data_IF_047671237661
#
_entry.id   IF_047671237661
#
_cell.length_a   1.000
_cell.length_b   1.000
_cell.length_c   1.000
_cell.angle_alpha   90.00
_cell.angle_beta   90.00
_cell.angle_gamma   90.00
#
_symmetry.space_group_name_H-M   'P 1'
#
loop_
_entity.id
_entity.type
_entity.pdbx_description
1 polymer ?
#
# COMPACT_ATOMS: atom_id res chain seq x y z
N UNK A 1 -22.91 0.37 -32.63
CA UNK A 1 -22.93 -0.31 -31.33
C UNK A 1 -23.14 0.04 -30.06
N UNK A 2 -24.29 -0.37 -29.46
CA UNK A 2 -24.10 0.20 -28.28
C UNK A 2 -23.06 0.09 -26.88
N UNK A 3 -22.53 1.31 -25.89
CA UNK A 3 -21.85 1.10 -24.89
C UNK A 3 -22.44 0.21 -24.01
N UNK A 4 -21.54 -0.77 -23.39
CA UNK A 4 -21.82 -1.41 -22.06
C UNK A 4 -22.18 -0.49 -21.02
N UNK A 5 -23.77 -0.66 -20.79
CA UNK A 5 -23.94 0.02 -19.38
C UNK A 5 -22.86 -0.51 -17.63
N UNK A 6 -22.39 0.91 -18.02
CA UNK A 6 -21.65 0.59 -16.26
C UNK A 6 -22.71 0.31 -15.15
N UNK A 7 -23.01 -0.72 -15.21
CA UNK A 7 -23.95 -1.33 -13.98
C UNK A 7 -22.62 -0.61 -12.48
N UNK A 8 -23.38 0.19 -11.73
CA UNK A 8 -23.04 0.37 -10.41
C UNK A 8 -23.08 -0.49 -9.29
N UNK A 9 -22.42 -1.76 -8.98
CA UNK A 9 -22.02 -2.26 -7.26
C UNK A 9 -21.11 -3.22 -7.96
N UNK A 10 -19.79 -3.23 -7.47
CA UNK A 10 -18.90 -4.42 -7.37
C UNK A 10 -17.99 -4.31 -5.82
N UNK A 11 -17.64 -2.63 -5.83
CA UNK A 11 -17.25 -2.69 -4.49
C UNK A 11 -17.24 -2.78 -3.10
N UNK A 12 -18.40 -3.22 -3.18
CA UNK A 12 -19.16 -3.98 -1.82
C UNK A 12 -19.26 -4.96 -1.40
N UNK A 13 -18.96 -5.70 -2.42
CA UNK A 13 -18.81 -7.08 -2.76
C UNK A 13 -18.03 -8.10 -1.64
N UNK A 14 -18.42 -9.01 -1.08
CA UNK A 14 -17.69 -9.83 0.04
C UNK A 14 -16.31 -10.20 -1.36
N UNK A 15 -16.88 -11.26 -2.41
CA UNK A 15 -15.39 -11.55 -3.31
C UNK A 15 -14.38 -10.22 -3.49
N UNK A 16 -14.86 -9.34 -3.86
CA UNK A 16 -14.62 -8.12 -4.34
C UNK A 16 -13.44 -7.50 -3.11
N UNK A 17 -14.21 -8.04 -1.70
CA UNK A 17 -13.18 -6.99 -0.79
C UNK A 17 -11.85 -8.42 -0.62
N UNK A 18 -12.60 -9.90 -0.42
CA UNK A 18 -11.55 -10.59 -0.59
C UNK A 18 -10.56 -10.57 -1.66
N UNK A 19 -10.75 -10.50 -2.99
CA UNK A 19 -9.82 -10.52 -4.08
C UNK A 19 -9.08 -8.98 -4.31
N UNK A 20 -8.91 -8.34 -2.95
CA UNK A 20 -8.65 -7.16 -2.94
C UNK A 20 -7.60 -6.65 -1.80
N UNK A 21 -7.22 -8.00 -0.81
CA UNK A 21 -7.16 -8.49 0.32
C UNK A 21 -5.43 -7.62 0.75
N UNK A 22 -5.64 -6.61 1.43
CA UNK A 22 -3.92 -6.45 1.63
C UNK A 22 -4.52 -5.97 3.40
N UNK A 23 -3.00 -7.04 3.42
CA UNK A 23 -2.99 -6.94 5.64
C UNK A 23 -2.17 -5.86 6.00
N UNK A 24 -1.47 -5.05 6.52
CA UNK A 24 -0.92 -4.06 7.33
C UNK A 24 -0.20 -4.49 8.57
N UNK A 25 0.91 -4.49 8.77
CA UNK A 25 1.31 -4.33 10.38
C UNK A 25 0.38 -3.64 11.17
N UNK A 26 0.24 -4.01 12.35
CA UNK A 26 -0.31 -3.83 13.61
C UNK A 26 -0.41 -2.21 14.17
N UNK A 27 0.72 -1.89 14.02
CA UNK A 27 1.05 -0.43 14.41
C UNK A 27 1.06 0.25 13.13
N UNK A 28 0.42 0.08 11.94
CA UNK A 28 -0.19 1.12 11.06
C UNK A 28 -1.32 1.58 11.60
N UNK A 29 -1.49 2.81 11.90
CA UNK A 29 -2.61 3.52 12.32
C UNK A 29 -3.32 4.79 11.80
N UNK A 30 -2.48 5.17 10.51
CA UNK A 30 -3.15 5.73 9.60
C UNK A 30 -2.51 5.86 7.79
N UNK A 31 -3.36 6.31 7.04
CA UNK A 31 -3.22 5.88 5.48
C UNK A 31 -3.62 7.13 4.95
N UNK A 32 -3.05 8.34 4.61
CA UNK A 32 -3.40 9.24 4.14
C UNK A 32 -3.38 9.43 2.58
N UNK A 33 -4.59 9.38 1.69
CA UNK A 33 -4.31 9.45 0.33
C UNK A 33 -4.72 10.62 -0.21
N UNK A 34 -3.55 11.62 -0.79
CA UNK A 34 -3.59 13.01 -0.91
C UNK A 34 -3.51 13.24 -2.37
N UNK A 35 -4.70 13.30 -3.35
CA UNK A 35 -4.52 14.04 -4.88
C UNK A 35 -5.75 14.80 -5.61
N UNK A 36 -5.84 15.23 -6.74
CA UNK A 36 -6.25 16.09 -7.39
C UNK A 36 -7.65 15.27 -7.97
N UNK A 37 -9.01 15.54 -7.65
CA UNK A 37 -10.22 15.23 -8.66
C UNK A 37 -9.54 15.59 -9.82
N UNK A 38 -8.22 16.14 -10.87
CA UNK A 38 -8.60 16.08 -11.66
C UNK A 38 -7.46 15.63 -12.51
N UNK A 39 -6.74 15.97 -13.68
CA UNK A 39 -5.37 15.93 -14.47
C UNK A 39 -4.63 14.73 -14.13
N UNK A 40 -3.72 13.94 -15.04
CA UNK A 40 -2.76 13.31 -14.95
C UNK A 40 -2.82 11.75 -14.45
N UNK A 41 -2.40 10.60 -15.07
CA UNK A 41 -1.85 9.46 -14.67
C UNK A 41 -1.57 9.13 -12.93
N UNK A 42 -1.23 9.27 -12.59
CA UNK A 42 -0.69 9.33 -11.23
C UNK A 42 -1.86 9.74 -10.51
N UNK A 43 -3.20 10.75 -10.69
CA UNK A 43 -4.19 11.03 -9.93
C UNK A 43 -5.09 10.01 -10.48
N UNK A 44 -5.39 9.58 -11.39
CA UNK A 44 -6.16 8.78 -11.76
C UNK A 44 -6.23 7.39 -10.96
N UNK A 45 -4.80 6.57 -10.90
CA UNK A 45 -4.11 5.34 -10.41
C UNK A 45 -4.84 5.99 -8.81
N UNK A 46 -4.46 7.06 -7.82
CA UNK A 46 -4.94 7.50 -6.71
C UNK A 46 -6.33 7.30 -6.44
N UNK A 47 -7.27 7.91 -7.62
CA UNK A 47 -8.68 8.30 -7.24
C UNK A 47 -9.09 6.55 -7.31
N UNK A 48 -8.40 6.10 -8.31
CA UNK A 48 -8.51 4.07 -8.43
C UNK A 48 -8.40 3.64 -7.52
N UNK A 49 -7.38 3.96 -5.97
CA UNK A 49 -6.92 3.18 -5.22
C UNK A 49 -7.55 3.30 -4.45
N UNK A 50 -8.27 4.54 -3.97
CA UNK A 50 -9.29 5.06 -3.19
C UNK A 50 -10.50 4.48 -2.85
N UNK A 51 -10.79 4.34 -4.23
CA UNK A 51 -12.30 3.73 -4.57
C UNK A 51 -12.09 1.70 -4.52
N UNK A 52 -11.15 1.34 -4.83
CA UNK A 52 -10.83 0.14 -4.81
C UNK A 52 -10.38 -0.53 -4.00
N UNK A 53 -9.34 -0.06 -3.46
CA UNK A 53 -8.59 -0.75 -1.97
C UNK A 53 -8.58 -0.40 -0.65
N UNK A 54 -9.46 0.70 -0.57
CA UNK A 54 -9.89 1.21 0.79
C UNK A 54 -11.03 0.61 1.28
N UNK A 55 -11.96 0.27 0.88
CA UNK A 55 -13.17 -1.12 1.35
C UNK A 55 -12.45 -1.88 1.89
N UNK A 56 -11.62 -2.90 1.11
CA UNK A 56 -10.53 -4.06 1.48
C UNK A 56 -9.67 -4.08 2.71
N UNK A 57 -8.88 -2.61 2.48
CA UNK A 57 -7.95 -1.95 3.71
C UNK A 57 -8.95 -1.80 5.25
N UNK A 58 -9.81 -1.43 5.29
CA UNK A 58 -10.57 -1.02 6.52
C UNK A 58 -11.82 -2.22 6.86
N UNK A 59 -11.61 -3.24 6.01
CA UNK A 59 -12.24 -4.60 6.50
C UNK A 59 -10.85 -5.53 7.42
N UNK A 60 -9.97 -5.85 6.65
CA UNK A 60 -9.29 -6.46 6.92
C UNK A 60 -8.29 -6.00 8.32
N UNK A 61 -8.18 -4.18 8.05
CA UNK A 61 -7.49 -3.47 9.16
C UNK A 61 -8.17 -2.72 9.72
N UNK A 62 -8.90 -3.13 11.13
CA UNK A 62 -10.05 -2.16 11.89
C UNK A 62 -9.14 -1.34 12.13
N UNK A 63 -8.19 -1.41 12.60
CA UNK A 63 -7.26 -0.50 13.52
C UNK A 63 -6.49 0.60 12.38
N UNK A 64 -6.47 0.57 11.24
CA UNK A 64 -6.41 1.57 10.74
C UNK A 64 -7.03 2.63 9.91
N UNK A 65 -6.91 3.73 10.37
CA UNK A 65 -7.76 4.83 9.59
C UNK A 65 -7.16 5.01 8.27
N UNK A 66 -8.88 4.96 7.13
CA UNK A 66 -8.13 5.41 5.61
C UNK A 66 -8.82 6.96 5.89
N UNK A 67 -7.59 7.70 5.35
CA UNK A 67 -7.91 9.35 4.88
C UNK A 67 -8.05 9.56 3.75
N UNK A 68 -9.04 10.29 3.03
CA UNK A 68 -8.72 11.20 1.77
C UNK A 68 -8.57 12.41 1.81
N UNK A 69 -7.98 13.05 0.77
CA UNK A 69 -7.82 14.53 0.80
C UNK A 69 -7.51 14.95 -0.59
N UNK A 70 -8.51 15.26 -1.08
CA UNK A 70 -8.76 16.29 -2.40
C UNK A 70 -9.00 17.42 -2.82
N UNK A 71 -8.06 17.77 -3.78
CA UNK A 71 -8.15 18.83 -4.68
C UNK A 71 -8.32 19.00 -5.48
N UNK A 72 -8.97 20.28 -6.32
CA UNK A 72 -9.40 20.47 -7.44
C UNK A 72 -8.58 21.25 -8.39
N UNK A 73 -7.36 20.56 -8.21
CA UNK A 73 -6.14 21.57 -9.77
C UNK A 73 -6.19 20.45 -10.34
N UNK A 74 -5.43 20.44 -11.52
CA UNK A 74 -4.98 20.03 -13.16
C UNK A 74 -3.61 19.43 -13.08
N UNK A 75 -3.13 19.67 -12.04
CA UNK A 75 -1.08 19.54 -11.68
C UNK A 75 -1.89 17.94 -11.78
N UNK A 76 -0.57 17.16 -12.02
CA UNK A 76 -0.07 15.64 -12.09
C UNK A 76 0.74 15.76 -9.79
N UNK A 77 0.04 15.70 -9.18
CA UNK A 77 0.19 15.78 -8.20
C UNK A 77 -0.54 14.63 -7.34
N UNK A 78 -0.40 13.44 -7.28
CA UNK A 78 -0.85 12.46 -5.80
C UNK A 78 0.34 12.04 -5.48
N UNK A 79 0.04 11.49 -3.37
CA UNK A 79 0.88 10.98 -2.74
C UNK A 79 0.29 10.30 -1.93
N UNK A 80 0.26 8.83 -1.19
CA UNK A 80 -0.24 8.67 -0.30
C UNK A 80 0.93 8.52 1.50
N UNK A 81 0.68 9.42 2.55
CA UNK A 81 1.14 9.40 3.74
C UNK A 81 0.68 8.11 4.61
N UNK A 82 1.73 7.00 5.11
CA UNK A 82 1.13 5.96 6.48
C UNK A 82 2.07 6.70 7.24
N UNK A 83 1.13 6.60 8.61
CA UNK A 83 1.43 7.13 9.76
C UNK A 83 1.19 6.06 10.80
N UNK A 84 2.58 5.30 11.64
CA UNK A 84 2.45 4.38 12.77
C UNK A 84 2.31 4.78 13.75
N UNK A 85 1.79 4.34 14.85
CA UNK A 85 1.92 4.12 16.18
C UNK A 85 2.64 5.39 17.06
N UNK A 86 3.98 5.03 16.60
CA UNK A 86 4.84 6.07 17.42
C UNK A 86 4.82 7.25 16.91
N UNK A 87 4.06 7.68 16.13
CA UNK A 87 3.87 8.59 14.90
C UNK A 87 4.57 8.67 13.99
N UNK A 88 5.77 7.94 13.48
CA UNK A 88 6.34 7.64 12.38
C UNK A 88 5.81 7.91 11.36
N UNK A 89 5.96 8.79 10.50
CA UNK A 89 5.32 9.29 9.11
C UNK A 89 5.99 8.90 8.18
N UNK A 90 5.65 8.50 6.72
CA UNK A 90 6.45 8.47 5.34
C UNK A 90 5.77 8.79 4.20
N UNK A 91 6.04 9.30 3.15
CA UNK A 91 5.39 9.87 2.26
C UNK A 91 5.86 9.32 0.65
N UNK A 92 5.03 8.46 0.11
CA UNK A 92 5.32 7.57 -0.95
C UNK A 92 4.58 8.67 -2.30
N UNK A 93 5.25 8.83 -2.61
CA UNK A 93 5.04 9.66 -3.86
C UNK A 93 4.35 8.94 -4.92
N UNK A 94 3.20 8.77 -5.78
CA UNK A 94 2.75 7.95 -6.85
C UNK A 94 3.25 8.22 -8.62
N UNK A 95 3.14 7.11 -8.54
CA UNK A 95 4.21 7.33 -10.09
C UNK A 95 3.45 6.98 -11.36
N UNK A 96 3.76 7.40 -12.20
CA UNK A 96 3.14 7.42 -13.66
C UNK A 96 3.03 5.86 -13.85
N UNK A 97 3.89 4.59 -13.94
CA UNK A 97 3.95 3.47 -14.11
C UNK A 97 3.95 2.80 -12.82
N UNK A 98 2.63 3.20 -11.58
CA UNK A 98 2.06 2.64 -10.69
C UNK A 98 0.49 2.19 -11.53
N UNK A 99 -0.30 1.12 -10.68
CA UNK A 99 -1.47 1.05 -11.05
C UNK A 99 -1.86 0.82 -9.34
N UNK A 100 -2.71 0.35 -9.06
CA UNK A 100 -3.63 0.68 -7.55
C UNK A 100 -3.01 -0.60 -7.11
N UNK A 101 -2.51 -2.23 -7.80
CA UNK A 101 -2.22 -3.13 -6.82
C UNK A 101 -1.03 -2.59 -6.88
N UNK A 102 0.29 -2.22 -7.59
CA UNK A 102 1.86 -1.92 -7.55
C UNK A 102 1.73 -0.97 -6.33
N UNK A 103 0.81 -0.05 -6.29
CA UNK A 103 1.10 1.12 -5.24
C UNK A 103 0.14 0.25 -4.01
N UNK A 104 -0.37 -0.67 -4.07
CA UNK A 104 -0.99 -1.30 -2.57
C UNK A 104 0.18 -1.89 -1.61
N UNK A 105 0.57 -2.77 -3.01
CA UNK A 105 2.18 -3.27 -2.04
C UNK A 105 3.33 -2.81 -1.73
N UNK A 106 3.72 -1.32 -2.77
CA UNK A 106 4.38 -0.72 -2.47
C UNK A 106 4.45 -0.16 -0.96
N UNK A 107 2.89 0.39 -0.35
CA UNK A 107 2.43 0.75 0.82
C UNK A 107 2.71 -0.49 1.75
N UNK A 108 2.38 -1.46 1.31
CA UNK A 108 2.88 -2.33 2.61
C UNK A 108 4.00 -2.91 2.76
N UNK A 109 4.84 -2.73 1.74
CA UNK A 109 6.46 -2.85 1.79
C UNK A 109 6.78 -1.95 2.54
N UNK A 110 6.45 -0.52 2.04
CA UNK A 110 7.04 0.77 3.30
C UNK A 110 6.40 0.45 4.68
N UNK A 111 5.32 0.35 5.07
CA UNK A 111 4.89 -0.08 6.20
C UNK A 111 5.47 -0.93 6.91
N UNK A 112 5.90 -2.61 6.35
CA UNK A 112 6.35 -3.31 7.18
C UNK A 112 7.83 -3.00 7.04
N UNK A 113 8.79 -2.45 6.04
CA UNK A 113 10.13 -2.07 6.42
C UNK A 113 10.23 -0.99 7.86
N UNK A 114 9.00 -0.02 7.58
CA UNK A 114 9.46 0.46 9.02
C UNK A 114 9.02 -0.15 10.34
N UNK A 115 8.66 -0.84 10.34
CA UNK A 115 7.96 -1.69 11.33
C UNK A 115 9.08 -2.71 11.85
N UNK A 116 10.06 -3.42 10.76
CA UNK A 116 11.10 -3.98 10.92
C UNK A 116 12.36 -3.45 11.04
N UNK A 117 12.37 -2.23 11.34
CA UNK A 117 13.44 -1.05 11.97
C UNK A 117 13.26 -0.87 13.39
N UNK A 118 11.86 -1.05 13.31
CA UNK A 118 11.83 -1.03 15.26
C UNK A 118 12.32 -2.27 15.98
N UNK A 119 12.37 -3.49 15.36
CA UNK A 119 13.20 -4.60 16.27
C UNK A 119 14.20 -3.61 17.09
N UNK A 120 14.21 -3.95 18.17
CA UNK A 120 15.45 -3.93 19.60
C UNK A 120 16.76 -4.46 17.79
N UNK A 121 17.85 -3.70 18.33
CA UNK A 121 18.82 -4.23 17.81
C UNK A 121 19.49 -5.28 17.69
N UNK A 122 19.11 -5.99 18.47
CA UNK A 122 19.59 -7.18 19.08
C UNK A 122 19.28 -8.55 18.14
N UNK A 123 17.79 -8.13 17.51
CA UNK A 123 16.96 -8.91 17.28
C UNK A 123 17.02 -8.89 15.34
N UNK A 124 17.19 -7.59 14.83
CA UNK A 124 17.05 -7.21 13.60
C UNK A 124 18.94 -7.35 13.13
N UNK A 125 19.90 -7.78 14.40
CA UNK A 125 21.17 -8.22 14.04
C UNK A 125 20.63 -9.73 13.30
N UNK A 126 19.87 -10.39 14.02
CA UNK A 126 19.71 -11.93 14.59
C UNK A 126 18.98 -12.09 12.94
N UNK A 127 18.42 -10.82 12.78
CA UNK A 127 17.27 -11.46 11.28
C UNK A 127 18.39 -11.45 10.22
N UNK A 128 19.37 -10.37 10.04
CA UNK A 128 19.92 -10.01 9.70
C UNK A 128 21.32 -10.88 8.96
N UNK A 129 21.50 -11.50 9.71
CA UNK A 129 22.33 -12.69 9.71
C UNK A 129 22.27 -13.94 9.33
N UNK A 130 20.65 -14.27 9.72
CA UNK A 130 19.69 -15.29 9.85
C UNK A 130 19.22 -15.72 7.50
N UNK A 131 19.32 -14.39 7.35
CA UNK A 131 18.95 -14.22 6.06
C UNK A 131 20.09 -14.16 4.61
N UNK A 132 21.55 -13.79 5.49
CA UNK A 132 22.73 -13.56 5.00
C UNK A 132 23.07 -15.19 5.05
N UNK A 133 23.21 -15.91 5.94
CA UNK A 133 23.09 -17.54 6.23
C UNK A 133 22.44 -18.27 4.85
N UNK A 134 21.11 -17.88 5.09
CA UNK A 134 19.99 -18.69 4.04
C UNK A 134 20.50 -18.59 2.86
N UNK A 135 21.40 -17.33 2.64
CA UNK A 135 21.93 -17.14 1.13
C UNK A 135 22.85 -18.11 0.52
N UNK A 136 23.83 -17.87 1.75
CA UNK A 136 25.03 -18.73 1.80
C UNK A 136 24.79 -20.39 1.16
N UNK A 137 23.70 -20.85 2.12
CA UNK A 137 23.48 -22.01 1.76
C UNK A 137 22.87 -22.25 0.61
N UNK A 138 22.09 -21.29 -0.09
CA UNK A 138 21.62 -21.87 -1.31
C UNK A 138 22.49 -21.62 -2.53
N UNK A 139 23.49 -21.07 -2.35
CA UNK A 139 24.31 -20.70 -3.28
C UNK A 139 25.11 -22.12 -3.05
N UNK A 140 25.69 -22.38 -1.95
CA UNK A 140 26.75 -23.77 -1.72
C UNK A 140 25.10 -25.32 -2.36
N UNK A 141 24.10 -25.14 -2.48
CA UNK A 141 23.87 -26.12 -3.13
C UNK A 141 23.37 -25.79 -4.65
N UNK A 142 23.50 -24.72 -5.17
CA UNK A 142 23.61 -24.43 -6.37
C UNK A 142 25.09 -25.02 -7.32
N UNK A 143 26.46 -25.22 -6.36
CA UNK A 143 27.10 -26.04 -7.00
C UNK A 143 27.50 -27.36 -6.67
N UNK A 144 26.58 -27.94 -6.52
CA UNK A 144 26.40 -29.26 -6.36
C UNK A 144 25.79 -29.99 -7.59
#
# INVERSE_FOLDING_TARGET
MPRPSITPKTFKSLNYILDNRVVFPTNLKKITTIYNSYGGQVNSISRDFVVKHYPAIQHFNPQTECKRVKYNKTSGFAKIVIELDDGTQTAIKVQETDNEQTLAERIKQTALSLTETQYEPEVAIFIKDFAKRVQESKSLVQQQ
#
